data_IF_118549681732
#
_entry.id   IF_118549681732
#
_cell.length_a   1.000
_cell.length_b   1.000
_cell.length_c   1.000
_cell.angle_alpha   90.00
_cell.angle_beta   90.00
_cell.angle_gamma   90.00
#
_symmetry.space_group_name_H-M   'P 1'
#
loop_
_entity.id
_entity.type
_entity.pdbx_description
1 polymer ?
#
# COMPACT_ATOMS: atom_id res chain seq x y z
N UNK A 1 28.25 6.03 -1.11
CA UNK A 1 27.15 7.08 -0.60
C UNK A 1 25.80 5.72 -0.82
N UNK A 2 25.07 5.53 -0.02
CA UNK A 2 23.64 4.96 0.33
C UNK A 2 22.52 5.56 -0.23
N UNK A 3 22.09 5.01 -1.75
CA UNK A 3 20.84 4.74 -2.41
C UNK A 3 19.40 4.92 -1.11
N UNK A 4 18.71 6.09 -1.14
CA UNK A 4 17.63 5.87 -0.24
C UNK A 4 16.17 5.67 -1.32
N UNK A 5 15.05 4.48 -0.87
CA UNK A 5 13.91 4.14 -1.70
C UNK A 5 12.90 4.65 -0.66
N UNK A 6 12.29 5.82 -0.21
CA UNK A 6 11.09 5.41 0.35
C UNK A 6 9.86 5.66 -0.09
N UNK A 7 8.40 5.10 1.16
CA UNK A 7 7.66 4.29 0.92
C UNK A 7 6.57 5.42 -0.12
N UNK A 8 6.27 4.95 -1.27
CA UNK A 8 6.06 5.93 -2.74
C UNK A 8 4.81 7.48 -1.90
N UNK A 9 4.95 8.17 -2.58
CA UNK A 9 4.26 9.36 -1.77
C UNK A 9 2.89 9.27 -2.93
N UNK A 10 2.85 8.83 -3.85
CA UNK A 10 1.64 8.24 -4.22
C UNK A 10 0.54 7.21 -3.84
N UNK A 11 0.58 6.17 -3.35
CA UNK A 11 0.52 5.68 -2.28
C UNK A 11 0.04 6.10 -0.87
N UNK A 12 0.81 6.79 -0.28
CA UNK A 12 0.53 7.85 0.71
C UNK A 12 -1.11 8.89 0.80
N UNK A 13 -0.58 9.55 -0.30
CA UNK A 13 -1.75 10.46 -1.16
C UNK A 13 -3.50 9.66 -1.27
N UNK A 14 -2.83 8.44 -2.08
CA UNK A 14 -4.16 7.91 -2.45
C UNK A 14 -4.96 6.88 -0.40
N UNK A 15 -4.00 7.06 0.40
CA UNK A 15 -4.41 6.22 1.49
C UNK A 15 -5.30 7.55 2.27
N UNK A 16 -5.23 8.82 2.00
CA UNK A 16 -5.43 9.62 2.39
C UNK A 16 -6.78 9.97 1.88
N UNK A 17 -6.83 9.97 0.59
CA UNK A 17 -8.19 10.00 -0.34
C UNK A 17 -9.28 8.91 0.00
N UNK A 18 -8.90 7.84 -0.07
CA UNK A 18 -9.79 6.71 0.16
C UNK A 18 -10.30 6.75 1.84
N UNK A 19 -9.81 7.46 2.66
CA UNK A 19 -10.01 7.80 4.28
C UNK A 19 -11.17 8.62 4.13
N UNK A 20 -10.85 9.96 3.05
CA UNK A 20 -11.68 11.02 2.78
C UNK A 20 -12.81 10.40 2.89
N UNK A 21 -12.67 9.75 1.32
CA UNK A 21 -14.05 9.09 0.57
C UNK A 21 -15.28 8.58 1.41
N UNK A 22 -13.88 7.37 2.22
CA UNK A 22 -15.03 6.48 3.22
C UNK A 22 -15.45 7.38 4.28
N UNK A 23 -15.05 8.48 4.92
CA UNK A 23 -15.45 9.29 5.67
C UNK A 23 -17.05 10.19 4.85
N UNK A 24 -16.77 10.75 4.07
CA UNK A 24 -17.75 11.24 3.37
C UNK A 24 -18.99 10.36 3.09
N UNK A 25 -18.46 8.78 2.42
CA UNK A 25 -19.68 8.22 2.39
C UNK A 25 -20.53 8.16 4.03
N UNK A 26 -19.77 7.78 4.35
CA UNK A 26 -20.28 7.25 6.26
C UNK A 26 -21.45 8.41 6.62
N UNK A 27 -20.86 9.62 6.34
CA UNK A 27 -21.61 10.62 7.00
C UNK A 27 -22.91 10.81 5.90
N UNK A 28 -23.12 10.76 4.65
CA UNK A 28 -23.65 11.05 3.88
C UNK A 28 -24.64 10.02 3.64
N UNK A 29 -24.54 8.42 4.25
CA UNK A 29 -25.27 7.71 4.13
C UNK A 29 -26.62 8.06 5.31
N UNK A 30 -25.25 8.13 6.69
CA UNK A 30 -25.98 8.35 8.16
C UNK A 30 -26.83 9.59 7.94
N UNK A 31 -26.58 10.38 7.48
CA UNK A 31 -27.77 11.90 6.72
C UNK A 31 -28.92 11.38 6.31
N UNK A 32 -28.61 10.63 5.32
CA UNK A 32 -29.70 10.22 4.66
C UNK A 32 -30.89 8.86 5.61
N UNK A 33 -29.92 7.83 5.77
CA UNK A 33 -30.43 6.73 6.42
C UNK A 33 -31.70 6.98 7.77
N UNK A 34 -30.85 8.37 8.58
CA UNK A 34 -31.24 8.50 9.91
C UNK A 34 -32.26 9.92 9.99
N UNK A 35 -31.78 11.11 9.45
CA UNK A 35 -32.23 12.68 9.31
C UNK A 35 -32.84 13.28 8.54
N UNK A 36 -33.03 12.03 6.75
CA UNK A 36 -33.49 13.27 5.54
C UNK A 36 -34.76 12.06 5.94
N UNK A 37 -35.81 13.12 6.56
CA UNK A 37 -37.07 12.52 6.43
C UNK A 37 -37.81 12.81 5.09
N UNK A 38 -37.54 13.14 3.99
CA UNK A 38 -37.79 12.95 2.44
C UNK A 38 -37.07 11.84 1.81
N UNK A 39 -36.29 11.41 2.39
CA UNK A 39 -35.71 10.01 1.69
C UNK A 39 -35.98 9.04 2.74
N UNK A 40 -36.04 9.04 3.72
CA UNK A 40 -37.08 7.59 4.35
C UNK A 40 -38.43 7.44 4.35
N UNK A 41 -38.94 8.75 4.12
CA UNK A 41 -40.72 8.59 3.15
C UNK A 41 -40.55 7.98 2.19
N UNK A 42 -39.58 8.04 1.28
CA UNK A 42 -39.07 7.63 0.08
C UNK A 42 -39.28 6.78 -0.23
N UNK A 43 -38.42 5.78 1.18
CA UNK A 43 -37.82 4.47 0.88
C UNK A 43 -38.41 3.52 2.10
N UNK A 44 -39.61 4.10 2.19
CA UNK A 44 -40.24 3.25 3.58
C UNK A 44 -41.46 2.96 2.29
N UNK A 45 -41.74 1.49 1.83
CA UNK A 45 -43.09 1.01 1.92
C UNK A 45 -43.86 0.22 2.68
N UNK A 46 -44.99 -0.01 2.64
CA UNK A 46 -45.91 -0.33 3.45
C UNK A 46 -45.84 -0.73 4.72
N UNK A 47 -45.12 0.57 5.50
CA UNK A 47 -44.28 0.61 6.87
C UNK A 47 -42.78 0.25 6.55
N UNK A 48 -42.55 -0.48 6.12
CA UNK A 48 -40.87 -1.10 6.42
C UNK A 48 -39.83 -0.59 5.20
N UNK A 49 -38.83 -0.54 5.87
CA UNK A 49 -37.44 0.29 5.11
C UNK A 49 -37.39 -0.57 3.89
N UNK A 50 -37.12 -0.49 2.85
CA UNK A 50 -36.94 -0.37 1.43
C UNK A 50 -35.01 -0.80 1.77
N UNK A 51 -34.49 -1.98 0.84
CA UNK A 51 -33.16 -2.51 0.52
C UNK A 51 -32.14 -0.98 0.86
N UNK A 52 -32.46 -0.11 0.15
CA UNK A 52 -31.61 1.27 -0.02
C UNK A 52 -31.80 2.04 1.72
N UNK A 53 -33.25 2.05 2.09
CA UNK A 53 -33.04 2.57 3.34
C UNK A 53 -32.11 1.63 4.38
N UNK A 54 -32.28 0.30 4.18
CA UNK A 54 -31.36 -0.62 5.29
C UNK A 54 -30.18 -0.60 5.28
N UNK A 55 -29.31 -0.36 3.76
CA UNK A 55 -28.17 0.01 3.04
C UNK A 55 -27.22 0.92 4.03
N UNK A 56 -28.26 2.50 3.82
CA UNK A 56 -27.70 3.98 4.49
C UNK A 56 -27.83 3.56 5.91
N UNK A 57 -28.65 2.97 6.60
CA UNK A 57 -28.84 2.52 7.74
C UNK A 57 -27.48 2.18 8.64
N UNK A 58 -26.92 0.86 7.92
CA UNK A 58 -25.88 0.03 8.13
C UNK A 58 -24.84 0.31 7.95
N UNK A 59 -24.73 0.91 6.25
CA UNK A 59 -23.02 0.83 5.93
C UNK A 59 -22.08 1.86 6.57
N UNK A 60 -22.81 3.33 7.13
CA UNK A 60 -21.74 4.13 7.66
C UNK A 60 -21.01 3.25 9.01
N UNK A 61 -21.13 2.29 9.76
CA UNK A 61 -20.31 1.62 10.53
C UNK A 61 -19.07 1.16 9.93
N UNK A 62 -19.36 0.35 8.88
CA UNK A 62 -18.73 -0.41 7.82
C UNK A 62 -17.68 0.62 7.12
N UNK A 63 -18.26 1.56 6.79
CA UNK A 63 -16.96 3.13 5.97
C UNK A 63 -16.37 3.16 7.06
N UNK A 64 -16.92 3.72 8.37
CA UNK A 64 -16.16 3.90 9.58
C UNK A 64 -14.85 3.13 9.53
N UNK A 65 -14.95 1.41 9.73
CA UNK A 65 -14.56 0.45 10.15
C UNK A 65 -13.52 1.01 8.64
N UNK A 66 -13.77 0.72 7.52
CA UNK A 66 -12.55 0.47 6.58
C UNK A 66 -12.44 2.03 6.38
N UNK A 67 -12.46 3.27 7.05
CA UNK A 67 -11.51 4.38 7.09
C UNK A 67 -10.24 3.93 8.37
N UNK A 68 -10.89 3.76 9.55
CA UNK A 68 -9.57 3.69 10.49
C UNK A 68 -8.88 2.34 10.14
N UNK A 69 -9.14 0.83 9.47
CA UNK A 69 -8.24 -0.28 9.24
C UNK A 69 -7.33 0.94 8.10
N UNK A 70 -7.69 1.77 6.59
CA UNK A 70 -6.43 2.52 5.95
C UNK A 70 -5.94 3.24 6.47
N UNK A 71 -6.09 4.02 7.63
CA UNK A 71 -5.29 4.68 8.45
C UNK A 71 -3.94 4.01 9.40
N UNK A 72 -5.19 2.85 10.20
CA UNK A 72 -3.75 2.34 10.95
C UNK A 72 -2.92 1.73 9.59
N UNK A 73 -3.42 1.30 8.62
CA UNK A 73 -2.44 0.34 7.85
C UNK A 73 -1.37 1.37 7.03
N UNK A 74 -1.52 2.97 6.63
CA UNK A 74 -1.26 4.02 6.07
C UNK A 74 0.20 3.98 7.14
N UNK A 75 -0.58 4.48 8.73
CA UNK A 75 0.57 4.95 9.86
C UNK A 75 1.53 3.94 9.78
N UNK A 76 1.16 2.73 9.81
CA UNK A 76 2.68 1.06 10.06
C UNK A 76 3.41 1.79 8.68
N UNK A 77 2.96 1.70 7.84
CA UNK A 77 4.03 1.72 6.03
C UNK A 77 4.70 2.96 6.07
N UNK A 78 4.06 4.24 6.74
CA UNK A 78 4.54 5.49 6.82
C UNK A 78 6.44 5.74 6.70
N UNK A 79 6.96 4.67 7.52
CA UNK A 79 8.12 5.02 7.83
C UNK A 79 8.51 3.55 7.10
N UNK A 80 8.40 2.98 6.13
CA UNK A 80 8.99 2.07 4.96
C UNK A 80 9.88 2.89 4.52
N UNK A 81 11.19 2.43 4.28
CA UNK A 81 12.22 2.74 2.77
C UNK A 81 13.19 1.49 2.60
N UNK A 82 13.33 1.54 1.41
CA UNK A 82 14.71 0.51 0.84
C UNK A 82 16.21 1.05 1.10
N UNK A 83 16.73 0.59 1.88
CA UNK A 83 18.36 1.39 1.71
C UNK A 83 19.25 0.56 0.94
N UNK A 84 19.34 1.30 0.24
CA UNK A 84 21.10 0.63 -0.66
C UNK A 84 22.25 1.20 -0.53
N UNK A 85 22.85 0.39 0.63
CA UNK A 85 23.84 0.83 0.97
C UNK A 85 25.41 0.02 0.33
N UNK A 86 26.66 0.49 0.61
CA UNK A 86 27.62 -0.11 0.00
C UNK A 86 28.11 -1.40 -0.58
N UNK A 87 27.41 -2.47 0.80
CA UNK A 87 27.60 -3.71 1.29
C UNK A 87 26.39 -4.57 1.09
N UNK A 88 24.99 -4.10 1.32
CA UNK A 88 23.98 -4.67 1.73
C UNK A 88 22.73 -4.19 1.49
N UNK A 89 21.60 -4.51 0.81
CA UNK A 89 20.32 -3.89 0.53
C UNK A 89 19.46 -4.44 1.94
N UNK A 90 19.06 -3.12 2.52
CA UNK A 90 18.31 -3.23 3.86
C UNK A 90 16.72 -2.48 3.29
N UNK A 91 15.91 -3.64 3.58
CA UNK A 91 14.62 -3.55 3.20
C UNK A 91 13.80 -3.26 4.16
N UNK A 92 14.15 -3.65 5.10
CA UNK A 92 13.44 -3.37 6.93
C UNK A 92 14.76 -3.43 7.98
N UNK A 93 14.30 -3.07 9.01
CA UNK A 93 15.29 -3.19 10.30
C UNK A 93 15.81 -4.53 10.49
N UNK A 94 14.73 -5.37 10.26
CA UNK A 94 14.88 -7.02 10.13
C UNK A 94 15.22 -7.87 9.12
N UNK A 95 15.27 -7.27 7.76
CA UNK A 95 15.53 -7.86 6.45
C UNK A 95 16.80 -6.83 5.86
N UNK A 96 17.38 -7.54 5.98
CA UNK A 96 19.14 -7.42 4.94
C UNK A 96 19.54 -8.22 4.28
N UNK A 97 20.20 -7.55 3.10
CA UNK A 97 20.36 -8.90 1.85
C UNK A 97 21.70 -8.09 1.45
N UNK A 98 22.74 -8.67 1.63
CA UNK A 98 23.91 -8.70 1.43
C UNK A 98 24.36 -8.68 0.26
N UNK A 99 24.99 -8.33 -0.19
CA UNK A 99 25.20 -8.10 -1.63
C UNK A 99 26.03 -9.08 -2.81
N UNK A 100 26.54 -9.81 -1.61
CA UNK A 100 27.60 -11.19 -1.69
C UNK A 100 26.63 -12.19 -1.68
N UNK A 101 25.69 -12.42 -1.29
CA UNK A 101 24.45 -12.72 -1.01
C UNK A 101 23.09 -13.24 -2.35
N UNK A 102 23.16 -12.03 -3.03
CA UNK A 102 22.86 -11.88 -4.20
C UNK A 102 22.93 -12.62 -5.35
N UNK A 103 22.14 -13.96 -5.70
CA UNK A 103 22.30 -14.37 -7.38
C UNK A 103 22.26 -13.40 -8.75
N UNK A 104 20.88 -13.64 -8.38
CA UNK A 104 20.54 -12.89 -9.88
C UNK A 104 19.56 -11.50 -9.77
N UNK A 105 19.59 -10.80 -10.28
CA UNK A 105 18.80 -9.61 -10.64
C UNK A 105 17.58 -9.62 -11.76
N UNK A 106 16.48 -9.83 -11.83
CA UNK A 106 15.18 -10.12 -13.00
C UNK A 106 15.06 -8.97 -12.92
N UNK A 107 15.10 -7.93 -14.73
CA UNK A 107 14.66 -6.68 -14.61
C UNK A 107 13.56 -6.59 -15.75
N UNK A 108 13.83 -7.66 -16.25
CA UNK A 108 13.09 -8.07 -17.25
C UNK A 108 11.24 -7.10 -17.66
N UNK A 109 10.57 -6.85 -16.14
CA UNK A 109 9.60 -6.17 -16.21
C UNK A 109 9.79 -5.32 -15.47
N UNK A 110 10.88 -4.66 -15.12
CA UNK A 110 11.00 -3.21 -15.14
C UNK A 110 10.72 -1.87 -15.69
N UNK A 111 11.16 -1.83 -17.10
CA UNK A 111 10.76 -0.49 -17.86
C UNK A 111 9.29 -1.08 -18.16
N UNK A 112 8.60 -1.84 -17.99
CA UNK A 112 7.46 -1.88 -18.43
C UNK A 112 6.15 -1.94 -17.47
N UNK A 113 6.34 -2.29 -15.77
CA UNK A 113 5.68 -2.35 -14.82
C UNK A 113 6.30 -2.02 -13.94
N UNK A 114 7.50 -1.38 -13.80
CA UNK A 114 7.99 -0.78 -12.62
C UNK A 114 8.43 -1.51 -11.35
N UNK A 115 8.45 -3.04 -11.39
CA UNK A 115 9.08 -4.00 -10.72
C UNK A 115 10.71 -4.88 -11.00
N UNK A 116 11.32 -4.94 -9.98
CA UNK A 116 12.27 -6.43 -10.53
C UNK A 116 12.08 -7.22 -9.30
N UNK A 117 13.02 -8.38 -9.56
CA UNK A 117 12.70 -9.79 -9.14
C UNK A 117 14.29 -9.51 -8.46
N UNK A 118 14.31 -10.02 -7.05
CA UNK A 118 16.10 -10.34 -6.38
C UNK A 118 16.10 -11.42 -5.74
N UNK A 119 16.79 -12.92 -6.45
CA UNK A 119 17.06 -14.07 -5.95
C UNK A 119 18.38 -13.75 -4.65
N UNK A 120 18.21 -14.27 -4.16
CA UNK A 120 19.49 -14.22 -3.35
C UNK A 120 19.12 -15.49 -2.21
N UNK A 121 20.18 -16.08 -1.75
CA UNK A 121 20.41 -17.23 -0.16
C UNK A 121 19.80 -16.51 1.24
N UNK A 122 19.39 -16.63 1.33
CA UNK A 122 18.83 -16.51 3.32
C UNK A 122 19.99 -16.99 3.72
N UNK A 123 20.01 -16.46 5.03
CA UNK A 123 20.51 -17.00 6.35
C UNK A 123 20.90 -18.49 6.49
N UNK A 124 19.98 -18.98 6.16
CA UNK A 124 19.89 -20.83 6.07
C UNK A 124 20.73 -21.35 4.64
N UNK A 125 21.23 -20.81 3.62
CA UNK A 125 21.43 -21.00 2.65
C UNK A 125 20.52 -21.24 1.59
N UNK A 126 19.33 -21.06 1.44
CA UNK A 126 17.94 -21.25 0.76
C UNK A 126 17.69 -19.97 -0.04
N UNK A 127 17.20 -20.08 -1.39
CA UNK A 127 17.41 -19.39 -2.31
C UNK A 127 15.98 -19.08 -1.93
N UNK A 128 16.04 -17.99 -2.08
CA UNK A 128 14.68 -16.77 -1.91
C UNK A 128 14.77 -15.95 -2.54
N UNK A 129 13.44 -15.57 -3.22
CA UNK A 129 13.26 -14.18 -4.18
C UNK A 129 12.08 -13.16 -3.60
N UNK A 130 12.48 -11.69 -3.56
CA UNK A 130 12.07 -10.72 -3.41
C UNK A 130 11.68 -9.76 -4.23
N UNK A 131 10.40 -9.46 -4.24
CA UNK A 131 9.67 -8.79 -5.06
C UNK A 131 9.99 -7.46 -4.73
N UNK A 132 10.23 -6.47 -5.79
CA UNK A 132 11.08 -5.21 -5.06
C UNK A 132 9.84 -3.92 -6.41
N UNK A 133 9.12 -3.47 -6.18
CA UNK A 133 8.38 -2.34 -6.81
C UNK A 133 8.24 -0.98 -6.66
N UNK A 134 8.58 -0.33 -8.00
CA UNK A 134 8.20 0.99 -7.73
C UNK A 134 7.27 1.56 -7.50
N UNK A 135 6.35 1.06 -7.55
CA UNK A 135 4.54 1.44 -7.27
C UNK A 135 4.32 1.87 -5.68
N UNK A 136 5.62 0.86 -5.15
CA UNK A 136 5.20 0.70 -3.46
C UNK A 136 6.82 1.66 -2.98
N UNK A 137 7.56 1.98 -3.56
CA UNK A 137 8.90 2.73 -2.95
C UNK A 137 9.13 3.63 -4.22
N UNK A 138 9.53 5.12 -4.19
CA UNK A 138 9.81 5.84 -4.82
C UNK A 138 11.50 5.78 -5.02
N UNK A 139 11.81 6.50 -6.23
CA UNK A 139 13.49 6.44 -6.21
C UNK A 139 13.89 4.87 -6.13
N UNK A 140 13.29 4.20 -6.92
CA UNK A 140 13.80 2.62 -7.15
C UNK A 140 14.79 2.43 -8.71
N UNK A 141 14.79 3.37 -9.28
CA UNK A 141 15.80 3.65 -10.32
C UNK A 141 17.11 3.40 -9.93
N UNK A 142 17.77 4.66 -9.05
CA UNK A 142 18.55 4.45 -8.07
C UNK A 142 19.39 3.40 -7.52
N UNK A 143 18.10 2.78 -6.72
CA UNK A 143 18.62 1.44 -6.40
C UNK A 143 18.77 0.46 -6.79
N UNK A 144 18.05 0.23 -8.34
CA UNK A 144 18.41 -0.51 -9.42
C UNK A 144 19.61 -0.82 -9.93
N UNK A 145 19.91 0.58 -10.12
CA UNK A 145 21.65 0.97 -10.80
C UNK A 145 22.51 0.61 -9.74
N UNK A 146 22.61 1.14 -8.85
CA UNK A 146 23.52 0.86 -7.82
C UNK A 146 23.89 -0.79 -7.27
N UNK A 147 22.42 -1.46 -7.57
CA UNK A 147 22.86 -2.99 -7.33
C UNK A 147 23.32 -3.96 -8.62
N UNK A 148 22.66 -3.22 -9.77
CA UNK A 148 23.63 -3.65 -10.92
C UNK A 148 24.89 -3.38 -11.09
N UNK A 149 25.49 -2.09 -10.86
CA UNK A 149 27.08 -1.67 -10.57
C UNK A 149 27.63 -2.66 -9.55
N UNK A 150 27.36 -2.80 -8.59
CA UNK A 150 27.61 -3.57 -7.31
C UNK A 150 28.12 -5.51 -7.71
N UNK A 151 26.82 -5.76 -8.87
CA UNK A 151 26.92 -7.06 -9.33
C UNK A 151 27.81 -7.39 -10.17
N UNK A 152 28.08 -6.74 -11.30
CA UNK A 152 28.58 -6.72 -12.33
C UNK A 152 30.03 -6.14 -12.38
N UNK A 153 30.41 -5.36 -11.41
CA UNK A 153 31.57 -4.75 -11.13
C UNK A 153 32.31 -5.59 -10.09
#
# INVERSE_FOLDING_TARGET
MAVIAPFSKYKRTNHKIYIVMLLVAAGWFAYDGYFNEKFKIKHTKNGAADHTLVFHRQSPPYFLAGAVAIAIYSWKARDRKIVADEQELVLSANEKIPYSSIESIDKTNYDSKGYFIITYKDSAGKESQKKISGRTFDNLDAVVELLVSKITG
#
